data_IF_541780376346
#
_entry.id   IF_541780376346
#
_cell.length_a   1.000
_cell.length_b   1.000
_cell.length_c   1.000
_cell.angle_alpha   90.00
_cell.angle_beta   90.00
_cell.angle_gamma   90.00
#
_symmetry.space_group_name_H-M   'P 1'
#
loop_
_entity.id
_entity.type
_entity.pdbx_description
1 polymer ?
#
# COMPACT_ATOMS: atom_id res chain seq x y z
N UNK A 1 5.79 -24.44 12.33
CA UNK A 1 4.46 -23.76 12.60
C UNK A 1 4.16 -22.19 12.31
N UNK A 2 3.55 -21.74 11.49
CA UNK A 2 4.03 -20.59 11.49
C UNK A 2 3.15 -19.74 11.89
N UNK A 3 2.68 -19.16 13.18
CA UNK A 3 1.76 -18.64 13.85
C UNK A 3 1.00 -17.59 13.07
N UNK A 4 -0.29 -17.82 13.36
CA UNK A 4 -1.07 -16.84 12.57
C UNK A 4 -0.92 -14.98 12.47
N UNK A 5 -0.38 -14.83 13.11
CA UNK A 5 0.36 -13.58 13.79
C UNK A 5 1.16 -12.96 12.60
N UNK A 6 2.01 -13.71 12.67
CA UNK A 6 3.39 -14.05 11.35
C UNK A 6 2.95 -13.97 9.87
N UNK A 7 1.55 -14.99 9.09
CA UNK A 7 1.51 -14.86 8.07
C UNK A 7 0.55 -13.63 8.58
N UNK A 8 0.21 -13.22 8.82
CA UNK A 8 -0.86 -11.88 8.64
C UNK A 8 0.10 -10.34 9.05
N UNK A 9 1.40 -10.75 9.64
CA UNK A 9 2.28 -9.80 9.24
C UNK A 9 3.12 -9.94 7.85
N UNK A 10 3.25 -11.11 7.05
CA UNK A 10 3.81 -11.16 5.84
C UNK A 10 2.79 -10.92 4.72
N UNK A 11 1.89 -10.80 5.22
CA UNK A 11 0.58 -10.07 4.19
C UNK A 11 0.82 -8.47 4.10
N UNK A 12 0.86 -8.16 4.82
CA UNK A 12 0.87 -7.04 5.39
C UNK A 12 2.15 -6.25 4.58
N UNK A 13 3.42 -6.92 4.84
CA UNK A 13 4.36 -6.52 3.90
C UNK A 13 4.24 -6.31 2.87
N UNK A 14 4.10 -7.64 2.00
CA UNK A 14 3.59 -7.58 0.23
C UNK A 14 2.88 -6.64 0.14
N UNK A 15 1.55 -6.48 0.63
CA UNK A 15 0.60 -5.22 0.13
C UNK A 15 1.44 -4.44 0.25
N UNK A 16 2.54 -3.43 1.19
CA UNK A 16 3.04 -2.21 1.24
C UNK A 16 3.72 -2.48 0.29
N UNK A 17 4.36 -3.22 0.04
CA UNK A 17 5.60 -3.83 -1.37
C UNK A 17 4.51 -3.11 -2.57
N UNK A 18 3.46 -3.83 -2.60
CA UNK A 18 2.84 -3.80 -4.37
C UNK A 18 2.20 -2.34 -4.10
N UNK A 19 1.92 -1.74 -2.95
CA UNK A 19 1.46 -0.12 -2.60
C UNK A 19 2.71 0.96 -3.01
N UNK A 20 3.63 0.56 -2.90
CA UNK A 20 4.63 1.31 -3.44
C UNK A 20 5.44 0.90 -4.87
N UNK A 21 5.18 -0.46 -5.69
CA UNK A 21 5.38 -0.37 -6.76
C UNK A 21 4.43 0.54 -7.58
N UNK A 22 3.17 0.18 -7.18
CA UNK A 22 1.87 1.31 -7.43
C UNK A 22 2.38 2.68 -7.68
N UNK A 23 2.77 3.00 -6.43
CA UNK A 23 3.02 4.79 -6.67
C UNK A 23 4.24 4.85 -7.49
N UNK A 24 5.67 4.02 -7.53
CA UNK A 24 6.48 4.25 -8.49
C UNK A 24 5.95 4.18 -9.71
N UNK A 25 4.96 3.53 -10.58
CA UNK A 25 4.20 3.52 -11.60
C UNK A 25 3.71 4.49 -12.02
N UNK A 26 2.93 5.09 -10.98
CA UNK A 26 2.34 6.49 -11.48
C UNK A 26 2.97 7.71 -11.64
N UNK A 27 3.88 7.62 -10.42
CA UNK A 27 4.91 8.87 -10.83
C UNK A 27 5.55 8.90 -12.06
N UNK A 28 6.15 7.57 -12.40
CA UNK A 28 6.84 7.39 -14.11
C UNK A 28 5.58 7.67 -14.82
N UNK A 29 4.74 7.36 -14.74
CA UNK A 29 3.56 7.42 -15.44
C UNK A 29 3.07 9.15 -15.97
N UNK A 30 3.02 9.53 -15.18
CA UNK A 30 2.91 11.43 -15.26
C UNK A 30 4.40 11.64 -15.34
N UNK A 31 5.33 11.52 -14.92
CA UNK A 31 7.30 12.17 -15.45
C UNK A 31 6.58 12.30 -17.54
N UNK A 32 6.47 10.53 -17.56
CA UNK A 32 7.02 10.55 -19.20
C UNK A 32 5.39 11.24 -19.79
N UNK A 33 4.56 11.27 -19.26
CA UNK A 33 3.01 11.68 -20.13
C UNK A 33 2.17 13.03 -19.62
N UNK A 34 2.95 14.06 -19.82
CA UNK A 34 2.37 15.14 -19.06
C UNK A 34 1.17 15.81 -20.33
N UNK A 35 1.19 15.47 -21.15
CA UNK A 35 0.14 16.17 -22.47
C UNK A 35 -0.97 15.03 -22.13
N UNK A 36 -0.92 13.64 -21.52
CA UNK A 36 -2.13 12.95 -21.48
C UNK A 36 -2.90 12.98 -20.74
N UNK A 37 -4.01 13.88 -20.28
CA UNK A 37 -5.09 13.93 -19.05
C UNK A 37 -5.88 12.71 -18.86
N UNK A 38 -5.76 11.83 -19.82
CA UNK A 38 -6.24 10.30 -19.31
C UNK A 38 -5.38 9.28 -18.44
N UNK A 39 -4.31 9.34 -19.52
CA UNK A 39 -2.71 9.09 -18.47
C UNK A 39 -2.48 9.36 -17.06
N UNK A 40 -2.85 10.42 -16.61
CA UNK A 40 -2.85 11.41 -16.03
C UNK A 40 -3.65 11.30 -14.63
N UNK A 41 -4.61 10.65 -15.12
CA UNK A 41 -5.52 10.52 -14.17
C UNK A 41 -5.30 9.19 -13.55
N UNK A 42 -5.01 8.31 -15.05
CA UNK A 42 -4.98 6.64 -14.50
C UNK A 42 -3.80 6.79 -13.16
N UNK A 43 -2.62 7.63 -13.43
CA UNK A 43 -0.99 7.46 -12.36
C UNK A 43 -2.23 8.28 -11.36
N UNK A 44 -2.67 9.20 -11.27
CA UNK A 44 -2.98 9.69 -9.98
C UNK A 44 -3.70 8.89 -9.12
N UNK A 45 -4.56 8.18 -9.88
CA UNK A 45 -5.75 6.40 -9.22
C UNK A 45 -4.82 5.84 -8.47
N UNK A 46 -3.43 5.55 -9.46
CA UNK A 46 -2.34 4.50 -8.57
C UNK A 46 -1.71 5.00 -7.68
N UNK A 47 -1.37 6.38 -7.61
CA UNK A 47 -0.80 6.64 -6.43
C UNK A 47 -1.75 6.90 -5.17
N UNK A 48 -3.04 7.19 -5.15
CA UNK A 48 -3.98 7.48 -4.30
C UNK A 48 -4.27 5.91 -3.87
N UNK A 49 -4.14 4.77 -4.66
CA UNK A 49 -4.78 3.29 -4.34
C UNK A 49 -3.53 3.19 -3.56
N UNK A 50 -2.30 3.31 -3.62
CA UNK A 50 -1.03 3.17 -3.11
C UNK A 50 -1.30 3.63 -1.94
N UNK A 51 -1.42 4.78 -1.59
CA UNK A 51 -1.48 5.38 -0.33
C UNK A 51 -2.46 4.79 0.78
N UNK A 52 -3.99 4.77 0.02
CA UNK A 52 -4.58 3.78 1.23
C UNK A 52 -4.28 2.89 1.00
N UNK A 53 -3.38 1.68 0.27
CA UNK A 53 -3.01 0.23 0.88
C UNK A 53 -2.05 0.62 1.85
N UNK A 54 -1.13 1.41 2.19
CA UNK A 54 -0.39 1.81 3.14
C UNK A 54 -0.87 2.49 4.21
N UNK A 55 -2.03 2.98 4.60
CA UNK A 55 -2.61 3.20 5.86
C UNK A 55 -3.72 2.07 6.48
N UNK A 56 -4.41 1.49 5.38
CA UNK A 56 -4.66 0.80 5.71
C UNK A 56 -4.05 -0.47 6.64
N UNK A 57 -2.74 -0.69 6.17
CA UNK A 57 -1.12 -1.75 6.23
C UNK A 57 -0.88 -1.25 7.85
N UNK A 58 -1.17 0.25 8.06
CA UNK A 58 -0.79 0.39 9.24
C UNK A 58 -1.57 0.35 9.73
N UNK A 59 -2.79 0.36 9.56
CA UNK A 59 -4.08 0.52 10.85
C UNK A 59 -4.18 -1.14 11.22
N UNK A 60 -4.04 -1.95 10.33
CA UNK A 60 -3.96 -3.49 10.76
C UNK A 60 -2.79 -3.77 11.89
N UNK A 61 -1.70 -2.82 10.95
CA UNK A 61 -0.63 -3.76 12.25
C UNK A 61 -1.06 -2.75 14.05
N UNK A 62 -1.39 -1.62 13.68
CA UNK A 62 -1.85 -0.67 15.26
C UNK A 62 -2.50 -1.56 15.96
N UNK A 63 -3.38 -1.98 14.98
CA UNK A 63 -4.78 -2.60 15.82
C UNK A 63 -4.11 -3.76 16.49
N UNK A 64 -3.46 -4.88 15.70
CA UNK A 64 -2.58 -5.91 16.28
C UNK A 64 -2.35 -5.76 17.67
N UNK A 65 -0.99 -4.84 17.99
CA UNK A 65 -0.56 -4.37 18.42
C UNK A 65 -1.18 -3.92 19.80
N UNK A 66 -2.03 -3.06 19.63
CA UNK A 66 -3.16 -2.76 20.47
C UNK A 66 -3.40 -3.83 21.54
N UNK A 67 -4.26 -5.03 20.50
CA UNK A 67 -5.05 -6.53 20.97
C UNK A 67 -3.63 -7.12 21.66
N UNK A 68 -2.46 -7.16 21.45
CA UNK A 68 -0.83 -7.69 22.24
C UNK A 68 -0.82 -7.67 23.02
N UNK A 69 -1.52 -5.77 23.78
CA UNK A 69 -1.04 -5.56 25.15
C UNK A 69 -2.20 -5.35 25.97
N UNK A 70 -3.49 -6.14 25.46
CA UNK A 70 -4.11 -6.27 26.32
C UNK A 70 -4.17 -7.86 26.79
N UNK A 71 -3.80 -8.73 26.49
CA UNK A 71 -3.26 -10.11 27.20
C UNK A 71 -1.80 -10.09 27.75
#
# INVERSE_FOLDING_TARGET
MITQEKAATVKNYIEVFFAAALIVFGLSALAWSQSNHFTNLGAIAFCIAGLLIIVKANWEYRKRKSQDTLK
#
